data_IF_576976468128
#
_entry.id   IF_576976468128
#
_cell.length_a   1.000
_cell.length_b   1.000
_cell.length_c   1.000
_cell.angle_alpha   90.00
_cell.angle_beta   90.00
_cell.angle_gamma   90.00
#
_symmetry.space_group_name_H-M   'P 1'
#
loop_
_entity.id
_entity.type
_entity.pdbx_description
1 polymer ?
#
# COMPACT_ATOMS: atom_id res chain seq x y z
N UNK A 1 7.61 -5.26 11.99
CA UNK A 1 8.26 -5.42 10.70
C UNK A 1 8.63 -6.56 10.21
N UNK A 2 7.76 -7.06 8.97
CA UNK A 2 8.36 -8.86 8.86
C UNK A 2 9.31 -8.56 7.89
N UNK A 3 10.36 -9.89 7.84
CA UNK A 3 11.77 -9.81 7.28
C UNK A 3 11.61 -9.04 5.88
N UNK A 4 10.24 -9.58 4.92
CA UNK A 4 10.56 -9.54 3.91
C UNK A 4 10.12 -8.44 3.32
N UNK A 5 9.49 -7.68 3.90
CA UNK A 5 8.85 -5.82 3.82
C UNK A 5 9.89 -5.17 4.47
N UNK A 6 10.69 -5.59 5.19
CA UNK A 6 11.84 -4.56 5.64
C UNK A 6 12.75 -4.67 4.51
N UNK A 7 13.20 -5.68 3.90
CA UNK A 7 14.39 -5.74 2.84
C UNK A 7 13.87 -5.29 1.67
N UNK A 8 12.43 -5.09 1.32
CA UNK A 8 11.78 -4.30 0.08
C UNK A 8 11.74 -2.92 0.50
N UNK A 9 11.54 -2.48 1.86
CA UNK A 9 11.50 -1.13 2.09
C UNK A 9 12.97 -0.89 1.87
N UNK A 10 14.06 -1.05 2.40
CA UNK A 10 15.16 -0.61 2.38
C UNK A 10 15.79 -0.34 0.72
N UNK A 11 15.24 -1.33 -0.10
CA UNK A 11 15.89 -1.34 -1.35
C UNK A 11 14.89 -0.11 -1.92
N UNK A 12 13.35 0.42 -1.89
CA UNK A 12 12.65 1.15 -2.08
C UNK A 12 13.60 2.74 -1.60
N UNK A 13 14.08 2.44 -0.43
CA UNK A 13 14.92 3.70 -0.14
C UNK A 13 15.67 4.11 -0.71
N UNK A 14 16.65 3.01 -0.71
CA UNK A 14 18.07 3.20 -2.01
C UNK A 14 17.73 3.35 -2.86
N UNK A 15 16.54 3.17 -3.55
CA UNK A 15 17.16 3.26 -5.20
C UNK A 15 15.70 4.79 -4.99
N UNK A 16 15.08 5.21 -4.05
CA UNK A 16 14.97 6.62 -4.39
C UNK A 16 15.83 7.59 -4.02
N UNK A 17 16.92 7.46 -2.92
CA UNK A 17 17.76 7.91 -2.75
C UNK A 17 18.74 8.22 -4.12
N UNK A 18 19.11 7.04 -4.77
CA UNK A 18 19.68 6.96 -6.28
C UNK A 18 19.32 7.52 -7.48
N UNK A 19 17.74 7.91 -7.19
CA UNK A 19 16.96 8.91 -8.46
C UNK A 19 17.04 10.10 -8.24
N UNK A 20 16.83 10.38 -6.37
CA UNK A 20 17.42 11.72 -6.61
C UNK A 20 18.89 12.55 -6.25
N UNK A 21 19.63 11.41 -6.50
CA UNK A 21 21.01 12.19 -6.84
C UNK A 21 21.23 11.97 -8.32
N UNK A 22 20.50 10.93 -9.48
CA UNK A 22 20.84 10.99 -10.99
C UNK A 22 19.47 12.23 -11.18
N UNK A 23 18.50 12.48 -10.79
CA UNK A 23 17.94 13.61 -10.94
C UNK A 23 19.12 15.17 -10.75
N UNK A 24 19.38 15.55 -9.20
CA UNK A 24 20.26 16.52 -8.86
C UNK A 24 21.16 16.21 -10.17
N UNK A 25 21.89 15.24 -10.62
CA UNK A 25 23.48 14.90 -11.56
C UNK A 25 22.82 15.76 -12.87
N UNK A 26 21.48 15.99 -13.57
CA UNK A 26 20.93 15.81 -14.82
C UNK A 26 20.11 17.01 -15.09
N UNK A 27 19.59 17.28 -13.64
CA UNK A 27 18.75 18.65 -13.80
C UNK A 27 19.21 19.65 -12.72
N UNK A 28 20.30 19.36 -11.93
CA UNK A 28 19.88 20.28 -10.88
C UNK A 28 18.89 19.98 -9.98
N UNK A 29 18.82 20.98 -8.59
CA UNK A 29 17.79 21.40 -8.00
C UNK A 29 16.59 21.66 -8.84
N UNK A 30 15.24 20.62 -8.49
CA UNK A 30 14.41 21.33 -9.28
C UNK A 30 13.49 21.95 -8.01
N UNK A 31 12.34 22.72 -8.46
CA UNK A 31 11.06 23.67 -8.00
C UNK A 31 10.67 22.21 -6.63
N UNK A 32 10.12 21.44 -6.90
CA UNK A 32 9.57 21.03 -5.64
C UNK A 32 10.47 20.53 -4.52
N UNK A 33 12.09 20.21 -5.10
CA UNK A 33 12.87 19.94 -3.81
C UNK A 33 13.57 21.17 -3.06
N UNK A 34 13.46 21.99 -3.86
CA UNK A 34 13.84 23.68 -3.13
C UNK A 34 12.59 23.86 -2.14
N UNK A 35 11.37 23.71 -2.61
CA UNK A 35 10.24 24.47 -1.93
C UNK A 35 10.30 23.30 -0.70
N UNK A 36 10.88 22.09 -0.48
CA UNK A 36 10.77 21.11 0.29
C UNK A 36 12.04 21.59 1.16
N UNK A 37 13.22 22.42 0.80
CA UNK A 37 14.28 22.47 1.49
C UNK A 37 13.31 23.82 2.29
N UNK A 38 13.06 24.61 1.82
CA UNK A 38 12.50 26.42 2.26
C UNK A 38 11.60 25.82 3.08
N UNK A 39 10.46 24.75 3.18
CA UNK A 39 9.68 24.14 4.41
C UNK A 39 10.47 23.64 5.37
N UNK A 40 11.54 23.48 5.53
CA UNK A 40 12.58 22.77 6.24
C UNK A 40 12.82 23.19 7.06
N UNK A 41 13.50 24.59 6.37
CA UNK A 41 14.24 25.88 7.32
C UNK A 41 13.36 26.94 7.56
N UNK A 42 12.23 26.88 7.69
CA UNK A 42 10.91 27.26 7.86
C UNK A 42 10.59 26.91 9.27
N UNK A 43 10.33 25.17 9.11
CA UNK A 43 9.89 24.55 10.33
C UNK A 43 10.88 24.53 11.53
N UNK A 44 12.10 24.59 11.37
CA UNK A 44 12.72 24.08 12.55
C UNK A 44 13.52 25.56 12.33
N UNK A 45 13.24 26.69 11.87
CA UNK A 45 13.30 27.94 12.66
C UNK A 45 14.94 28.10 12.43
N UNK A 46 15.78 27.50 11.20
CA UNK A 46 16.79 27.45 10.41
C UNK A 46 17.30 29.05 9.79
N UNK A 47 18.24 29.06 10.15
CA UNK A 47 19.05 30.54 9.39
C UNK A 47 18.79 30.58 7.80
N UNK A 48 18.49 31.40 7.04
CA UNK A 48 18.07 31.05 5.60
C UNK A 48 19.85 30.54 4.87
N UNK A 49 21.05 31.05 5.53
CA UNK A 49 21.99 30.64 4.82
C UNK A 49 22.12 29.04 4.79
N UNK A 50 21.57 28.47 5.12
CA UNK A 50 21.48 26.81 5.44
C UNK A 50 20.77 26.46 4.10
N UNK A 51 20.25 26.92 2.61
CA UNK A 51 19.67 26.74 1.92
C UNK A 51 20.90 26.50 1.30
N UNK A 52 21.57 27.55 1.22
CA UNK A 52 23.31 27.14 0.30
C UNK A 52 23.66 25.68 0.77
N UNK A 53 24.34 25.73 2.10
CA UNK A 53 24.42 24.47 2.49
C UNK A 53 23.95 23.01 2.07
N UNK A 54 22.74 22.99 2.70
CA UNK A 54 21.66 21.89 2.31
C UNK A 54 22.05 21.54 0.53
N UNK A 55 21.81 22.54 0.02
CA UNK A 55 21.62 22.30 -1.72
C UNK A 55 23.30 21.59 -1.93
N UNK A 56 24.42 22.23 -1.15
CA UNK A 56 25.74 21.86 -1.15
C UNK A 56 25.82 20.42 -0.93
N UNK A 57 25.26 20.00 0.14
CA UNK A 57 25.38 18.64 0.63
C UNK A 57 24.97 17.93 -0.41
N UNK A 58 23.44 17.97 -0.84
CA UNK A 58 22.65 17.22 -1.75
C UNK A 58 23.64 16.94 -2.74
N UNK A 59 24.26 18.18 -3.33
CA UNK A 59 24.84 17.89 -4.34
C UNK A 59 26.54 17.12 -4.53
N UNK A 60 27.05 16.92 -3.05
CA UNK A 60 27.97 16.17 -2.81
C UNK A 60 27.36 14.76 -3.00
N UNK A 61 26.31 14.59 -2.09
CA UNK A 61 25.87 13.11 -2.36
C UNK A 61 25.83 12.93 -0.69
N UNK A 62 25.52 13.64 0.09
CA UNK A 62 25.91 13.52 1.11
C UNK A 62 24.40 12.58 2.10
N UNK A 63 24.94 11.63 2.24
CA UNK A 63 23.54 10.13 2.65
C UNK A 63 22.84 10.98 3.69
N UNK A 64 23.36 11.75 4.78
CA UNK A 64 22.04 12.42 5.78
C UNK A 64 21.02 13.08 5.33
N UNK A 65 21.30 13.99 4.49
CA UNK A 65 20.74 15.00 3.71
C UNK A 65 20.00 14.41 2.84
N UNK A 66 19.87 13.55 1.36
CA UNK A 66 19.76 12.82 1.34
C UNK A 66 18.56 11.88 1.64
N UNK A 67 18.53 11.80 2.90
CA UNK A 67 17.55 10.28 3.72
C UNK A 67 16.26 11.65 4.42
N UNK A 68 16.67 12.73 4.37
CA UNK A 68 15.52 14.07 4.87
C UNK A 68 15.29 14.37 3.71
N UNK A 69 15.78 14.60 2.53
CA UNK A 69 15.16 15.48 1.55
C UNK A 69 14.83 14.41 0.26
N UNK A 70 14.94 13.26 0.44
CA UNK A 70 13.97 11.96 -0.57
C UNK A 70 12.90 12.07 0.41
N UNK A 71 12.04 11.65 -1.20
CA UNK A 71 10.44 11.42 -0.57
C UNK A 71 10.22 10.29 0.16
N UNK A 72 9.70 10.59 1.23
CA UNK A 72 9.36 9.43 2.14
C UNK A 72 8.55 8.59 1.49
N UNK A 73 9.15 7.36 1.26
CA UNK A 73 8.40 6.04 0.91
C UNK A 73 6.90 5.50 1.60
N UNK A 74 7.19 5.68 3.14
CA UNK A 74 6.15 4.98 3.92
C UNK A 74 5.02 5.65 3.34
N UNK A 75 4.95 6.96 3.02
CA UNK A 75 3.97 8.02 2.97
C UNK A 75 3.16 7.56 1.37
N UNK A 76 3.84 6.67 0.36
CA UNK A 76 3.20 6.31 -0.66
C UNK A 76 2.71 5.40 -0.86
N UNK A 77 2.21 5.02 0.03
CA UNK A 77 1.44 3.57 -0.75
C UNK A 77 2.53 1.94 -0.63
N UNK A 78 3.06 2.19 0.65
CA UNK A 78 4.48 1.41 0.49
C UNK A 78 4.07 0.03 0.05
N UNK A 79 3.12 -0.27 1.37
CA UNK A 79 2.66 -2.12 1.03
C UNK A 79 2.32 -2.26 0.39
N UNK A 80 0.95 -1.87 -0.75
CA UNK A 80 0.40 -2.12 -1.72
C UNK A 80 1.40 -2.16 -3.19
N UNK A 81 2.24 -0.81 -3.01
CA UNK A 81 3.25 -0.97 -4.23
C UNK A 81 4.49 -2.71 -4.13
N UNK A 82 4.64 -2.90 -2.65
CA UNK A 82 5.44 -4.22 -2.44
C UNK A 82 4.53 -5.27 -2.99
N UNK A 83 3.07 -5.67 -2.81
CA UNK A 83 2.16 -6.48 -3.20
C UNK A 83 2.22 -6.84 -4.41
N UNK A 84 1.95 -5.11 -5.02
CA UNK A 84 1.98 -5.22 -6.51
C UNK A 84 3.53 -5.96 -7.59
N UNK A 85 4.52 -5.16 -6.85
CA UNK A 85 5.78 -5.95 -7.40
C UNK A 85 6.25 -7.11 -6.93
N UNK A 86 5.80 -7.77 -5.78
CA UNK A 86 5.79 -9.41 -5.21
C UNK A 86 4.36 -10.29 -6.50
N UNK A 87 3.72 -9.81 -7.09
CA UNK A 87 2.64 -10.29 -7.82
C UNK A 87 3.21 -10.32 -9.45
N UNK A 88 3.89 -8.89 -9.86
CA UNK A 88 4.36 -9.26 -11.14
C UNK A 88 5.75 -10.10 -11.23
N UNK A 89 6.72 -9.46 -10.37
CA UNK A 89 8.25 -10.91 -10.01
C UNK A 89 7.17 -12.14 -9.87
N UNK A 90 6.13 -12.85 -9.60
CA UNK A 90 5.95 -13.83 -9.90
C UNK A 90 4.84 -14.41 -11.40
N UNK A 91 5.11 -13.69 -12.08
CA UNK A 91 4.52 -13.72 -13.32
C UNK A 91 2.73 -13.53 -12.99
N UNK A 92 1.99 -13.24 -12.09
CA UNK A 92 0.86 -12.83 -11.73
C UNK A 92 0.42 -11.18 -12.87
N UNK A 93 -0.69 -11.70 -13.39
CA UNK A 93 -1.05 -10.32 -13.96
C UNK A 93 -2.33 -9.66 -12.73
N UNK A 94 -2.04 -8.86 -12.52
CA UNK A 94 -2.43 -7.73 -11.22
C UNK A 94 -2.48 -6.08 -11.11
N UNK A 95 -2.97 -5.52 -11.17
CA UNK A 95 -3.55 -4.17 -11.51
C UNK A 95 -4.02 -3.35 -10.08
N UNK A 96 -3.56 -2.25 -10.07
CA UNK A 96 -3.71 -1.11 -8.97
C UNK A 96 -5.30 -0.85 -9.29
N UNK A 97 -5.99 -1.04 -8.30
CA UNK A 97 -7.53 -0.21 -8.74
C UNK A 97 -7.51 1.01 -8.16
N UNK A 98 -8.48 2.19 -8.78
CA UNK A 98 -8.74 3.47 -8.01
C UNK A 98 -9.07 3.40 -6.71
N UNK A 99 -8.55 3.82 -5.92
CA UNK A 99 -9.13 4.51 -4.03
C UNK A 99 -10.25 4.76 -3.89
N UNK A 100 -10.77 5.54 -5.10
CA UNK A 100 -11.08 6.91 -4.97
C UNK A 100 -12.37 7.02 -6.15
N UNK A 101 -13.19 7.86 -6.19
CA UNK A 101 -13.79 8.60 -7.57
C UNK A 101 -14.27 7.28 -7.92
N UNK A 102 -15.42 8.14 -9.15
CA UNK A 102 -15.99 7.10 -10.68
C UNK A 102 -15.50 5.92 -10.74
N UNK A 103 -14.22 5.90 -10.50
CA UNK A 103 -14.05 4.35 -10.82
C UNK A 103 -13.56 3.39 -9.68
N UNK A 104 -13.73 3.84 -8.51
CA UNK A 104 -13.10 2.90 -7.57
C UNK A 104 -14.13 1.98 -7.53
N UNK A 105 -13.81 0.85 -7.50
CA UNK A 105 -14.57 -0.67 -7.18
C UNK A 105 -14.98 -1.15 -5.57
N UNK A 106 -16.11 -1.17 -5.75
CA UNK A 106 -16.71 -1.38 -4.24
C UNK A 106 -17.34 -2.85 -4.33
N UNK A 107 -16.93 -3.91 -3.25
CA UNK A 107 -17.90 -5.12 -2.90
C UNK A 107 -18.93 -5.07 -1.95
N UNK A 108 -20.25 -5.07 -2.64
CA UNK A 108 -20.97 -5.13 -1.49
C UNK A 108 -22.56 -5.33 -1.88
N UNK A 109 -22.99 -6.42 -0.98
CA UNK A 109 -23.27 -7.67 -0.96
C UNK A 109 -22.96 -8.57 -2.13
N UNK A 110 -23.74 -8.40 -2.95
CA UNK A 110 -23.93 -10.13 -4.20
C UNK A 110 -22.86 -9.40 -4.70
N UNK A 111 -22.50 -7.98 -5.30
CA UNK A 111 -21.94 -7.23 -6.20
C UNK A 111 -20.21 -6.79 -6.28
N UNK A 112 -19.88 -6.81 -7.44
CA UNK A 112 -18.70 -5.32 -7.56
C UNK A 112 -19.36 -4.50 -8.08
N UNK A 113 -19.09 -3.25 -8.10
CA UNK A 113 -19.80 -2.17 -8.67
C UNK A 113 -18.74 -1.02 -8.66
N UNK A 114 -18.68 0.38 -9.42
CA UNK A 114 -18.30 1.26 -9.56
C UNK A 114 -19.81 2.60 -9.11
N UNK A 115 -21.07 1.99 -9.06
CA UNK A 115 -22.42 2.43 -9.21
C UNK A 115 -22.68 2.44 -7.67
N UNK A 116 -22.74 2.93 -6.80
CA UNK A 116 -23.14 2.75 -5.49
C UNK A 116 -24.35 3.68 -5.12
N UNK A 117 -24.91 4.45 -5.42
CA UNK A 117 -25.86 5.82 -5.25
C UNK A 117 -25.94 6.09 -3.89
N UNK A 118 -25.85 5.00 -2.94
CA UNK A 118 -26.09 5.25 -1.16
C UNK A 118 -24.78 4.86 -0.45
N UNK A 119 -23.67 4.77 -1.15
CA UNK A 119 -22.58 3.99 -0.40
C UNK A 119 -22.01 4.28 0.77
N UNK A 120 -22.78 3.08 1.80
CA UNK A 120 -22.40 3.08 3.31
C UNK A 120 -20.86 3.74 3.36
N UNK A 121 -21.29 4.61 4.61
CA UNK A 121 -19.65 5.37 5.15
C UNK A 121 -18.40 4.39 5.20
N UNK A 122 -19.11 3.22 5.79
CA UNK A 122 -17.70 2.43 6.12
C UNK A 122 -17.18 1.60 4.79
N UNK A 123 -18.22 1.55 4.29
CA UNK A 123 -17.41 1.04 2.85
C UNK A 123 -16.62 0.97 1.83
N UNK A 124 -15.46 0.76 1.50
CA UNK A 124 -14.01 1.05 1.01
C UNK A 124 -14.03 0.32 -0.04
N UNK A 125 -13.20 0.98 -0.93
CA UNK A 125 -12.86 0.66 -2.18
C UNK A 125 -11.77 -0.71 -1.99
N UNK A 126 -11.82 -1.50 -2.87
CA UNK A 126 -11.28 -2.20 -3.23
C UNK A 126 -9.83 -1.71 -3.97
N UNK A 127 -8.28 -2.76 -3.61
CA UNK A 127 -7.40 -2.38 -3.85
C UNK A 127 -6.11 -2.63 -4.98
N UNK A 128 -6.66 -3.90 -5.65
CA UNK A 128 -6.39 -4.73 -6.81
C UNK A 128 -7.72 -5.43 -7.53
N UNK A 129 -6.96 -5.96 -8.71
CA UNK A 129 -7.96 -6.87 -9.30
C UNK A 129 -6.23 -7.75 -10.12
N UNK A 130 -6.77 -9.12 -10.24
CA UNK A 130 -5.66 -10.79 -10.15
C UNK A 130 -6.44 -10.73 -11.55
N UNK A 131 -6.23 -10.71 -13.08
CA UNK A 131 -6.81 -11.34 -13.45
C UNK A 131 -5.95 -12.99 -14.13
N UNK A 132 -6.93 -14.21 -13.61
CA UNK A 132 -6.38 -15.51 -13.60
C UNK A 132 -7.44 -15.98 -15.17
N UNK A 133 -6.49 -16.00 -16.40
CA UNK A 133 -7.61 -16.55 -17.15
C UNK A 133 -9.05 -15.88 -17.61
N UNK A 134 -9.75 -16.96 -17.64
CA UNK A 134 -11.35 -16.25 -17.85
C UNK A 134 -11.93 -15.33 -16.43
N UNK A 135 -11.28 -15.61 -15.24
CA UNK A 135 -11.84 -15.04 -13.68
C UNK A 135 -11.17 -13.80 -13.18
N UNK A 136 -11.79 -12.99 -12.74
CA UNK A 136 -10.92 -11.90 -11.91
C UNK A 136 -11.06 -12.00 -10.47
N UNK A 137 -10.07 -12.36 -9.86
CA UNK A 137 -9.93 -11.70 -8.21
C UNK A 137 -9.81 -10.57 -7.78
N UNK A 138 -10.71 -10.04 -7.04
CA UNK A 138 -10.66 -8.59 -6.56
C UNK A 138 -10.05 -9.03 -4.98
N UNK A 139 -8.82 -7.92 -4.58
CA UNK A 139 -8.52 -7.57 -3.37
C UNK A 139 -8.81 -6.64 -2.20
N UNK A 140 -8.85 -6.29 -1.11
CA UNK A 140 -8.46 -5.62 -0.21
C UNK A 140 -7.42 -6.27 0.82
N UNK A 141 -6.21 -5.40 0.61
CA UNK A 141 -4.69 -5.05 1.16
C UNK A 141 -4.82 -4.09 2.28
N UNK A 142 -4.40 -4.96 3.21
CA UNK A 142 -4.08 -3.92 4.73
C UNK A 142 -2.87 -4.74 5.01
N UNK A 143 -1.65 -3.74 5.99
CA UNK A 143 -0.71 -3.80 6.46
C UNK A 143 -0.72 -3.22 7.46
N UNK A 144 -0.68 -4.03 8.68
CA UNK A 144 -0.74 -3.39 10.20
C UNK A 144 0.26 -4.28 11.02
N UNK A 145 0.96 -3.07 12.01
CA UNK A 145 2.28 -4.01 12.11
C UNK A 145 1.12 -3.56 13.98
N UNK A 146 1.05 -3.12 14.39
CA UNK A 146 0.76 -2.94 16.08
C UNK A 146 -0.73 -2.32 16.26
N UNK A 147 -0.96 -2.60 17.46
CA UNK A 147 -2.63 -2.35 18.37
C UNK A 147 -2.42 -0.64 18.66
N UNK A 148 -3.69 -0.05 18.57
CA UNK A 148 -3.62 1.55 18.52
C UNK A 148 -4.88 2.53 17.45
N UNK A 149 -5.43 3.11 18.03
CA UNK A 149 -6.58 3.54 17.64
C UNK A 149 -6.58 3.90 16.12
N UNK A 150 -5.15 4.33 15.39
CA UNK A 150 -5.79 4.09 14.05
C UNK A 150 -5.06 2.66 13.18
N UNK A 151 -5.26 2.04 13.78
CA UNK A 151 -4.90 0.32 13.05
C UNK A 151 -5.77 -0.70 13.73
N UNK A 152 -6.81 0.35 14.47
CA UNK A 152 -7.73 -0.72 14.90
C UNK A 152 -9.07 -0.17 14.01
N UNK A 153 -8.98 1.11 13.87
CA UNK A 153 -9.65 1.19 12.56
C UNK A 153 -9.63 0.67 11.18
N UNK A 154 -8.27 0.53 10.33
CA UNK A 154 -7.95 -0.80 9.66
C UNK A 154 -8.71 -2.13 10.04
N UNK A 155 -8.77 -2.90 10.75
CA UNK A 155 -9.01 -3.92 11.57
C UNK A 155 -10.52 -4.03 11.52
N UNK A 156 -11.56 -2.53 11.90
CA UNK A 156 -12.85 -2.20 11.99
C UNK A 156 -13.27 -2.45 10.41
N UNK A 157 -12.56 -1.49 9.44
CA UNK A 157 -12.30 -1.84 7.74
C UNK A 157 -12.93 -2.92 7.43
N UNK A 158 -11.98 -4.11 7.69
CA UNK A 158 -11.71 -5.21 7.18
C UNK A 158 -13.11 -6.01 7.77
N UNK A 159 -13.62 -5.78 9.21
CA UNK A 159 -15.06 -6.52 10.22
C UNK A 159 -15.88 -6.06 9.02
N UNK A 160 -16.11 -4.66 8.88
CA UNK A 160 -17.26 -3.85 8.44
C UNK A 160 -17.55 -4.59 6.73
N UNK A 161 -16.23 -4.57 5.94
CA UNK A 161 -15.82 -5.29 4.72
C UNK A 161 -16.73 -6.57 4.62
N UNK A 162 -15.58 -7.39 5.32
CA UNK A 162 -16.31 -9.08 5.32
C UNK A 162 -18.02 -8.95 5.79
N UNK A 163 -18.58 -8.47 6.84
CA UNK A 163 -19.82 -8.73 7.01
C UNK A 163 -21.28 -8.09 5.96
N UNK A 164 -20.59 -7.47 5.10
CA UNK A 164 -21.07 -6.72 4.24
C UNK A 164 -20.56 -7.33 2.75
N UNK A 165 -19.88 -9.16 2.74
CA UNK A 165 -20.03 -9.45 1.55
C UNK A 165 -21.38 -10.46 1.84
N UNK A 166 -21.77 -10.76 0.94
CA UNK A 166 -22.59 -12.33 0.71
C UNK A 166 -21.55 -13.13 -0.06
N UNK A 167 -22.37 -14.13 0.14
CA UNK A 167 -21.83 -15.68 -0.30
C UNK A 167 -21.86 -15.86 -1.75
N UNK A 168 -22.38 -15.07 -2.80
CA UNK A 168 -22.38 -15.08 -3.99
C UNK A 168 -20.83 -14.68 -5.05
N UNK A 169 -20.30 -13.97 -3.87
CA UNK A 169 -18.81 -13.34 -4.34
C UNK A 169 -18.05 -14.04 -3.55
N UNK A 170 -18.34 -15.11 -3.57
CA UNK A 170 -16.85 -16.43 -3.02
C UNK A 170 -15.97 -16.62 -3.96
N UNK A 171 -14.58 -16.29 -4.10
CA UNK A 171 -13.78 -16.72 -4.89
C UNK A 171 -13.61 -15.21 -5.35
N UNK A 172 -14.57 -14.59 -5.80
CA UNK A 172 -14.48 -13.41 -6.45
C UNK A 172 -13.28 -12.03 -5.83
N UNK A 173 -13.61 -12.04 -3.95
CA UNK A 173 -13.26 -11.13 -3.37
C UNK A 173 -12.31 -12.13 -2.03
N UNK A 174 -11.24 -11.09 -2.12
CA UNK A 174 -9.62 -11.71 -1.24
C UNK A 174 -9.38 -10.73 0.01
N UNK A 175 -9.27 -11.27 1.42
CA UNK A 175 -8.22 -10.20 1.99
C UNK A 175 -6.80 -10.78 2.03
N UNK A 176 -5.69 -9.76 1.43
CA UNK A 176 -4.52 -9.67 2.08
C UNK A 176 -4.09 -8.98 3.14
N UNK A 177 -3.73 -9.64 4.03
CA UNK A 177 -3.74 -9.27 5.27
C UNK A 177 -2.06 -9.13 5.76
N UNK A 178 -1.66 -8.58 5.81
CA UNK A 178 -0.18 -8.62 6.08
C UNK A 178 0.54 -7.98 7.60
N UNK A 179 1.34 -7.98 8.40
CA UNK A 179 2.02 -7.46 9.42
C UNK A 179 1.63 -8.73 10.17
N UNK A 180 2.47 -8.21 12.04
CA UNK A 180 2.13 -7.89 13.26
C UNK A 180 0.89 -8.56 13.78
N UNK A 181 -0.09 -7.56 12.79
CA UNK A 181 -1.86 -7.45 14.09
C UNK A 181 -2.52 -8.71 13.65
N UNK A 182 -2.16 -8.82 12.31
CA UNK A 182 -3.00 -10.35 12.35
C UNK A 182 -2.60 -11.53 12.46
N UNK A 183 -2.65 -11.52 13.76
CA UNK A 183 -2.63 -13.11 14.53
C UNK A 183 -3.44 -14.39 14.40
N UNK A 184 -3.21 -15.52 14.39
CA UNK A 184 -4.32 -16.63 13.95
C UNK A 184 -5.46 -16.38 14.41
N UNK A 185 -5.52 -16.35 16.08
CA UNK A 185 -6.70 -15.75 16.84
C UNK A 185 -8.02 -14.61 15.53
N UNK A 186 -7.35 -13.64 15.43
CA UNK A 186 -8.07 -12.61 14.85
C UNK A 186 -8.56 -13.34 13.32
N UNK A 187 -7.24 -13.64 12.95
CA UNK A 187 -7.77 -14.22 11.42
C UNK A 187 -8.70 -15.18 11.14
N UNK A 188 -9.02 -15.92 12.65
CA UNK A 188 -9.96 -16.93 12.92
C UNK A 188 -11.50 -16.01 13.02
N UNK A 189 -11.34 -14.94 13.76
CA UNK A 189 -12.63 -14.33 14.13
C UNK A 189 -12.83 -13.53 12.44
N UNK A 190 -11.64 -13.18 11.59
CA UNK A 190 -12.50 -12.63 10.27
C UNK A 190 -12.97 -14.05 9.48
N UNK A 191 -12.95 -14.91 9.61
CA UNK A 191 -13.50 -16.35 9.35
C UNK A 191 -14.69 -16.83 9.35
N UNK A 192 -15.10 -16.41 11.20
CA UNK A 192 -16.21 -16.74 11.62
C UNK A 192 -17.15 -15.86 11.35
N UNK A 193 -17.26 -14.48 10.85
CA UNK A 193 -18.23 -13.52 10.40
C UNK A 193 -18.51 -14.18 9.29
N UNK A 194 -17.33 -14.23 7.61
CA UNK A 194 -18.00 -15.05 6.96
C UNK A 194 -17.34 -16.27 6.55
N UNK A 195 -17.91 -18.13 6.67
CA UNK A 195 -16.85 -18.56 6.46
C UNK A 195 -16.25 -18.40 4.90
N UNK A 196 -16.55 -18.29 3.77
CA UNK A 196 -16.66 -18.06 2.33
C UNK A 196 -15.57 -16.98 2.22
N UNK A 197 -14.92 -16.19 2.93
CA UNK A 197 -13.78 -14.95 2.77
C UNK A 197 -12.76 -16.33 1.98
N UNK A 198 -11.66 -15.75 1.28
CA UNK A 198 -10.27 -15.89 1.48
C UNK A 198 -9.56 -14.75 2.06
N UNK A 199 -8.92 -15.21 2.85
CA UNK A 199 -7.65 -14.29 4.28
C UNK A 199 -6.38 -15.10 3.44
N UNK A 200 -5.73 -14.10 2.55
CA UNK A 200 -3.90 -14.62 2.66
C UNK A 200 -3.63 -13.60 3.07
N UNK A 201 -2.16 -13.82 2.94
CA UNK A 201 -0.91 -12.83 3.08
C UNK A 201 -0.16 -13.11 2.37
N UNK A 202 1.19 -11.99 1.77
CA UNK A 202 2.05 -11.91 1.01
C UNK A 202 2.35 -13.53 0.63
N UNK A 203 3.09 -14.11 1.48
CA UNK A 203 3.51 -15.26 1.78
C UNK A 203 2.54 -16.42 1.34
N UNK A 204 1.33 -16.36 1.26
CA UNK A 204 0.56 -17.69 0.85
C UNK A 204 -0.44 -17.04 -0.54
N UNK A 205 -0.29 -16.42 -0.46
CA UNK A 205 -1.25 -15.72 -1.94
C UNK A 205 -1.14 -16.25 -3.36
N UNK A 206 0.49 -16.21 -3.58
CA UNK A 206 0.57 -17.85 -4.84
C UNK A 206 0.09 -18.58 -4.53
N UNK A 207 0.08 -19.85 -3.47
CA UNK A 207 0.02 -20.91 -3.10
C UNK A 207 -1.55 -20.83 -3.59
N UNK A 208 -2.38 -20.14 -3.21
CA UNK A 208 -3.57 -19.78 -3.37
C UNK A 208 -4.26 -19.86 -4.47
N UNK A 209 -3.59 -18.38 -5.03
CA UNK A 209 -3.70 -18.83 -6.58
C UNK A 209 -3.88 -20.10 -7.80
N UNK A 210 -2.73 -20.69 -6.94
CA UNK A 210 -2.75 -21.91 -8.06
C UNK A 210 -3.57 -22.62 -7.77
N UNK A 211 -4.23 -22.77 -6.90
CA UNK A 211 -5.31 -23.51 -6.02
C UNK A 211 -6.66 -23.18 -7.17
N UNK A 212 -6.83 -22.34 -7.39
CA UNK A 212 -7.93 -21.03 -8.52
C UNK A 212 -7.57 -21.71 -9.84
N UNK A 213 -6.47 -21.74 -10.14
CA UNK A 213 -6.41 -21.59 -11.62
C UNK A 213 -5.83 -22.93 -12.22
N UNK A 214 -6.44 -23.77 -11.72
CA UNK A 214 -6.80 -25.24 -11.82
C UNK A 214 -8.01 -25.58 -12.24
#
# INVERSE_FOLDING_TARGET
>A
MDKYYKEKINKMIEQSRDALIKQIEEKGIEKWLDNKIDLYIERNVLPLEWKEQIIYELKNKNLFYLSVFTKDIKKQNIYENILLHFLKDNNIDAIKLPQAGKNALYAYNSIITNDISDKPLELKSLDFEINLNNNKIYLMHKYTEESGGAQDNQFNDVVNQIRNLDTNLINKVWFCLDGKYYTKQKINELKSLNKNIIIVNIHTILQTLKKFNK
#
